data_IF_550276606909
#
_entry.id   IF_550276606909
#
_cell.length_a   1.000
_cell.length_b   1.000
_cell.length_c   1.000
_cell.angle_alpha   90.00
_cell.angle_beta   90.00
_cell.angle_gamma   90.00
#
_symmetry.space_group_name_H-M   'P 1'
#
loop_
_entity.id
_entity.type
_entity.pdbx_description
1 polymer ?
#
# COMPACT_ATOMS: atom_id res chain seq x y z
N UNK A 1 10.68 14.15 -4.25
CA UNK A 1 9.29 14.40 -4.49
C UNK A 1 8.96 13.81 -3.35
N UNK A 2 7.66 14.11 -2.79
CA UNK A 2 7.12 13.49 -1.89
C UNK A 2 5.79 13.47 -1.55
N UNK A 3 5.47 11.81 -2.30
CA UNK A 3 4.45 11.26 -1.90
C UNK A 3 4.73 10.56 -0.45
N UNK A 4 4.27 11.63 0.42
CA UNK A 4 3.61 11.13 2.13
C UNK A 4 2.28 10.89 1.98
N UNK A 5 1.96 9.64 1.83
CA UNK A 5 0.97 8.96 1.55
C UNK A 5 0.84 8.47 3.52
N UNK A 6 -0.15 9.31 4.61
CA UNK A 6 -0.16 9.18 5.52
C UNK A 6 -1.69 8.54 5.99
N UNK A 7 -1.39 7.31 6.69
CA UNK A 7 -2.48 6.47 7.02
C UNK A 7 -1.87 6.12 8.93
N UNK A 8 -2.92 6.55 9.23
CA UNK A 8 -2.63 5.52 10.49
C UNK A 8 -3.10 4.23 11.32
N UNK A 9 -3.87 3.76 9.62
CA UNK A 9 -4.37 2.31 9.88
C UNK A 9 -3.48 1.21 10.52
N UNK A 10 -4.00 0.45 11.38
CA UNK A 10 -3.01 -0.58 11.96
C UNK A 10 -3.21 -1.39 10.79
N UNK A 11 -3.94 -1.72 9.82
CA UNK A 11 -4.09 -2.77 8.69
C UNK A 11 -2.53 -2.00 7.66
N UNK A 12 -1.71 -1.40 8.06
CA UNK A 12 -1.20 -0.95 7.44
C UNK A 12 0.45 -2.39 6.75
N UNK A 13 0.87 -3.11 8.04
CA UNK A 13 1.72 -3.83 8.08
C UNK A 13 0.92 -5.14 6.63
N UNK A 14 -0.47 -5.58 6.72
CA UNK A 14 -0.82 -5.93 5.69
C UNK A 14 -0.62 -5.21 4.77
N UNK A 15 -1.34 -4.88 4.23
CA UNK A 15 -1.61 -3.56 3.26
C UNK A 15 -0.17 -3.95 2.31
N UNK A 16 0.86 -3.76 3.34
CA UNK A 16 2.70 -3.65 3.06
C UNK A 16 2.96 -5.62 2.36
N UNK A 17 2.24 -5.97 3.02
CA UNK A 17 2.59 -7.71 2.80
C UNK A 17 1.60 -7.66 1.58
N UNK A 18 0.77 -7.29 1.30
CA UNK A 18 -0.20 -7.77 0.33
C UNK A 18 0.16 -7.29 -1.23
N UNK A 19 0.97 -5.52 -1.09
CA UNK A 19 1.49 -4.87 -2.00
C UNK A 19 2.79 -5.72 -2.52
N UNK A 20 3.78 -6.19 -1.46
CA UNK A 20 4.59 -6.69 -1.74
C UNK A 20 4.39 -7.52 -2.42
N UNK A 21 3.39 -8.79 -2.45
CA UNK A 21 3.32 -9.68 -2.93
C UNK A 21 2.54 -9.65 -4.05
N UNK A 22 2.25 -8.64 -4.67
CA UNK A 22 2.47 -8.05 -6.41
C UNK A 22 3.35 -7.53 -6.84
N UNK A 23 4.30 -7.02 -5.79
CA UNK A 23 5.47 -6.69 -6.82
C UNK A 23 5.35 -4.65 -6.99
N UNK A 24 4.73 -4.37 -5.85
CA UNK A 24 4.89 -2.86 -5.36
C UNK A 24 5.45 -2.69 -4.63
N UNK A 25 6.69 -2.09 -4.96
CA UNK A 25 7.91 -1.51 -3.52
C UNK A 25 7.37 -0.59 -2.57
N UNK A 26 6.85 -1.12 -1.93
CA UNK A 26 6.33 -0.24 -0.06
C UNK A 26 7.75 -0.13 1.19
N UNK A 27 7.56 1.01 1.45
CA UNK A 27 7.41 0.84 2.61
C UNK A 27 6.73 0.97 4.06
N UNK A 28 6.79 -0.02 4.87
CA UNK A 28 6.06 -0.32 5.87
C UNK A 28 6.94 0.68 7.32
N UNK A 29 6.25 1.50 8.19
CA UNK A 29 6.48 2.07 9.05
C UNK A 29 5.89 1.84 10.41
N UNK A 30 6.36 1.15 11.68
CA UNK A 30 5.43 0.82 12.59
C UNK A 30 5.41 1.61 13.58
N UNK A 31 5.39 2.89 13.37
CA UNK A 31 4.86 3.71 14.56
C UNK A 31 5.01 5.37 13.66
N UNK A 32 4.18 5.88 13.48
CA UNK A 32 2.66 5.40 13.29
C UNK A 32 2.48 4.28 12.15
N UNK A 33 1.98 3.31 12.37
CA UNK A 33 1.64 2.59 11.55
C UNK A 33 1.36 3.02 10.19
N UNK A 34 2.23 2.74 9.04
CA UNK A 34 1.63 3.48 7.84
C UNK A 34 2.90 2.92 7.01
N UNK A 35 2.03 2.85 5.26
CA UNK A 35 2.82 2.62 4.09
C UNK A 35 2.85 3.59 3.20
N UNK A 36 4.28 3.51 2.74
CA UNK A 36 5.07 4.72 1.97
C UNK A 36 4.55 3.88 0.37
N UNK A 37 4.10 4.34 -0.26
CA UNK A 37 4.20 3.79 -1.88
C UNK A 37 5.08 4.84 -2.20
N UNK A 38 6.42 4.20 -3.17
CA UNK A 38 7.15 4.43 -3.90
C UNK A 38 6.48 5.46 -5.20
N UNK A 39 6.91 6.56 -6.03
CA UNK A 39 6.54 7.50 -6.71
C UNK A 39 6.49 6.51 -8.17
N UNK A 40 5.67 6.44 -8.79
CA UNK A 40 5.08 5.91 -9.90
C UNK A 40 5.80 6.80 -11.34
N UNK A 41 6.22 6.60 -12.05
CA UNK A 41 7.20 7.02 -13.60
C UNK A 41 6.41 7.55 -14.56
N UNK A 42 5.60 6.23 -14.71
CA UNK A 42 4.56 6.38 -16.04
C UNK A 42 2.99 6.27 -15.53
N UNK A 43 2.25 6.77 -16.30
CA UNK A 43 0.96 6.54 -15.81
C UNK A 43 0.38 5.08 -16.08
N UNK A 44 0.87 4.06 -16.75
CA UNK A 44 0.97 2.51 -16.99
C UNK A 44 1.53 1.84 -15.15
N UNK A 45 2.79 2.30 -14.76
CA UNK A 45 3.50 2.31 -13.41
C UNK A 45 1.81 2.79 -12.25
N UNK A 46 1.16 3.81 -12.37
CA UNK A 46 0.29 4.75 -11.39
C UNK A 46 -1.23 3.54 -11.84
N UNK A 47 -1.42 2.96 -13.07
CA UNK A 47 -2.83 2.04 -13.19
C UNK A 47 -2.10 1.01 -12.49
N UNK A 48 -1.21 0.25 -12.48
CA UNK A 48 -0.78 -1.06 -11.83
C UNK A 48 -1.13 -0.53 -10.32
N UNK A 49 -0.57 0.69 -9.90
CA UNK A 49 -0.75 0.82 -8.58
C UNK A 49 -2.69 1.14 -8.30
N UNK A 50 -2.79 1.38 -8.88
CA UNK A 50 -4.26 1.63 -8.56
C UNK A 50 -5.09 0.72 -8.24
N UNK A 51 -4.94 -0.63 -9.33
CA UNK A 51 -5.18 -2.10 -9.30
C UNK A 51 -4.83 -2.50 -8.51
N UNK A 52 -3.42 -2.61 -7.78
CA UNK A 52 -3.21 -3.32 -7.02
C UNK A 52 -3.64 -3.39 -5.75
N UNK A 53 -4.09 -1.81 -5.02
CA UNK A 53 -4.64 -1.01 -4.19
C UNK A 53 -6.19 -1.90 -3.96
N UNK A 54 -6.70 -1.48 -5.18
CA UNK A 54 -7.82 -1.81 -5.27
C UNK A 54 -7.95 -3.33 -5.24
N UNK A 55 -7.11 -3.99 -5.50
CA UNK A 55 -7.27 -5.51 -4.81
C UNK A 55 -6.93 -5.80 -3.50
N UNK A 56 -6.03 -5.20 -2.71
CA UNK A 56 -5.70 -5.58 -1.29
C UNK A 56 -6.55 -5.07 -0.70
N UNK A 57 -7.11 -3.94 -0.59
CA UNK A 57 -8.26 -3.14 0.30
C UNK A 57 -9.14 -3.76 0.76
N UNK A 58 -9.95 -4.28 -0.16
CA UNK A 58 -11.13 -5.37 0.26
C UNK A 58 -10.64 -6.63 1.15
N UNK A 59 -9.15 -6.95 0.49
CA UNK A 59 -8.90 -8.37 1.19
C UNK A 59 -8.29 -7.74 2.92
N UNK A 60 -8.36 -6.79 3.51
CA UNK A 60 -7.62 -6.23 4.81
C UNK A 60 -8.88 -6.06 5.06
N UNK A 61 -10.07 -5.96 4.69
CA UNK A 61 -11.30 -5.62 5.41
C UNK A 61 -12.18 -6.90 5.92
N UNK A 62 -11.93 -8.08 4.91
CA UNK A 62 -12.24 -9.20 5.76
C UNK A 62 -11.05 -9.75 7.29
N UNK A 63 -9.90 -9.94 7.07
CA UNK A 63 -9.23 -9.81 7.86
C UNK A 63 -9.16 -9.38 9.36
N UNK A 64 -10.24 -8.34 9.81
CA UNK A 64 -10.29 -7.65 11.13
C UNK A 64 -11.30 -7.94 12.26
N UNK A 65 -12.51 -9.47 11.80
CA UNK A 65 -13.71 -10.14 12.17
C UNK A 65 -12.68 -11.61 12.87
#
# INVERSE_FOLDING_TARGET
>A
TPLYSWTDDPRAAALHAALAARGIWTRHFVRPSSVRVGLPGSEAEWQRLADALAQCAPTLQLASA
#
